data_IF_786749359813
#
_entry.id   IF_786749359813
#
_cell.length_a   1.000
_cell.length_b   1.000
_cell.length_c   1.000
_cell.angle_alpha   90.00
_cell.angle_beta   90.00
_cell.angle_gamma   90.00
#
_symmetry.space_group_name_H-M   'P 1'
#
loop_
_entity.id
_entity.type
_entity.pdbx_description
1 polymer ?
#
# COMPACT_ATOMS: atom_id res chain seq x y z
N UNK A 1 -5.03 26.91 -2.49
CA UNK A 1 -3.96 26.42 -1.98
C UNK A 1 -3.92 25.65 -0.50
N UNK A 2 -4.82 27.02 0.26
CA UNK A 2 -5.14 26.56 2.02
C UNK A 2 -5.63 25.71 2.04
N UNK A 3 -6.95 25.24 0.90
CA UNK A 3 -7.68 24.52 1.15
C UNK A 3 -7.09 23.03 1.12
N UNK A 4 -6.06 22.82 0.07
CA UNK A 4 -5.57 21.54 -0.63
C UNK A 4 -4.80 21.02 0.70
N UNK A 5 -3.86 21.90 1.10
CA UNK A 5 -2.95 21.32 2.37
C UNK A 5 -3.62 21.07 3.36
N UNK A 6 -4.74 21.64 4.16
CA UNK A 6 -5.81 20.85 5.07
C UNK A 6 -6.47 19.67 4.66
N UNK A 7 -6.83 19.68 3.74
CA UNK A 7 -7.29 18.84 3.33
C UNK A 7 -6.44 17.15 3.18
N UNK A 8 -5.03 17.23 2.42
CA UNK A 8 -4.04 16.56 2.58
C UNK A 8 -3.50 16.00 3.84
N UNK A 9 -3.61 17.31 4.84
CA UNK A 9 -3.31 16.78 6.23
C UNK A 9 -4.24 16.16 6.66
N UNK A 10 -5.75 15.72 6.57
CA UNK A 10 -6.69 15.58 6.97
C UNK A 10 -6.48 13.47 6.09
N UNK A 11 -6.15 13.46 4.72
CA UNK A 11 -5.78 12.48 4.43
C UNK A 11 -4.69 11.54 4.76
N UNK A 12 -3.59 12.23 5.33
CA UNK A 12 -2.21 11.76 5.81
C UNK A 12 -2.60 10.72 7.10
N UNK A 13 -3.71 11.86 7.72
CA UNK A 13 -4.03 11.91 9.50
C UNK A 13 -4.55 10.29 9.43
N UNK A 14 -5.95 10.55 8.14
CA UNK A 14 -6.86 9.17 8.28
C UNK A 14 -5.49 7.68 7.47
N UNK A 15 -4.98 8.36 6.71
CA UNK A 15 -3.81 7.09 6.36
C UNK A 15 -3.18 6.32 7.47
N UNK A 16 -2.56 7.19 8.09
CA UNK A 16 -1.92 7.00 9.36
C UNK A 16 -2.79 6.28 10.73
N UNK A 17 -3.70 6.78 10.72
CA UNK A 17 -5.06 5.60 11.66
C UNK A 17 -5.84 4.47 11.56
N UNK A 18 -5.50 4.10 9.86
CA UNK A 18 -5.70 3.03 9.01
C UNK A 18 -4.79 2.42 9.05
N UNK A 19 -3.41 2.65 9.02
CA UNK A 19 -2.55 1.76 9.16
C UNK A 19 -2.23 1.12 10.96
N UNK A 20 -2.08 2.17 11.55
CA UNK A 20 -1.93 1.89 12.74
C UNK A 20 -3.05 0.88 13.24
N UNK A 21 -3.87 1.32 12.89
CA UNK A 21 -5.25 0.33 13.95
C UNK A 21 -5.54 -1.04 13.16
N UNK A 22 -4.75 -1.27 12.00
CA UNK A 22 -4.94 -2.62 11.17
C UNK A 22 -3.65 -3.59 11.46
N UNK A 23 -2.42 -2.68 10.89
CA UNK A 23 -1.03 -3.12 12.01
C UNK A 23 -1.10 -3.76 12.90
N UNK A 24 -1.25 -3.77 14.12
CA UNK A 24 -1.93 -4.26 15.19
C UNK A 24 -2.61 -5.42 15.66
N UNK A 25 -3.60 -5.48 14.47
CA UNK A 25 -4.83 -6.51 14.60
C UNK A 25 -4.38 -7.70 13.78
N UNK A 26 -3.47 -7.70 12.77
CA UNK A 26 -2.73 -8.36 11.41
C UNK A 26 -1.27 -9.04 12.15
N UNK A 27 -0.09 -7.83 12.79
CA UNK A 27 0.80 -8.40 13.65
C UNK A 27 0.09 -9.79 14.32
N UNK A 28 -0.28 -9.45 15.36
CA UNK A 28 -1.46 -10.39 16.46
C UNK A 28 -1.46 -12.29 15.79
N UNK A 29 -2.11 -12.00 14.28
CA UNK A 29 -2.26 -13.35 13.76
C UNK A 29 -0.83 -14.04 12.86
N UNK A 30 0.19 -12.74 12.25
CA UNK A 30 0.79 -13.67 12.01
C UNK A 30 2.03 -14.08 12.88
N UNK A 31 2.42 -13.61 13.88
CA UNK A 31 3.13 -13.79 15.16
C UNK A 31 2.64 -15.27 15.86
N UNK A 32 1.36 -15.51 15.94
CA UNK A 32 0.98 -17.12 16.49
C UNK A 32 1.39 -18.20 15.70
N UNK A 33 1.97 -18.20 14.56
CA UNK A 33 2.16 -19.55 14.05
C UNK A 33 1.47 -20.51 13.33
N UNK A 34 0.73 -19.76 13.51
CA UNK A 34 -0.84 -20.65 13.41
C UNK A 34 -1.01 -20.72 11.51
N UNK A 35 -1.87 -21.53 11.25
CA UNK A 35 -2.26 -20.98 9.57
C UNK A 35 -3.66 -19.98 9.75
N UNK A 36 -3.12 -19.03 8.97
CA UNK A 36 -4.20 -17.62 9.23
C UNK A 36 -5.73 -18.38 8.22
N UNK A 37 -6.73 -18.37 9.03
CA UNK A 37 -7.87 -18.53 8.47
C UNK A 37 -8.14 -17.94 6.79
N UNK A 38 -8.68 -18.45 6.02
CA UNK A 38 -9.03 -18.03 4.38
C UNK A 38 -9.93 -16.52 4.96
N UNK A 39 -10.55 -16.80 5.62
CA UNK A 39 -11.34 -15.14 5.69
C UNK A 39 -10.56 -14.40 6.16
N UNK A 40 -9.70 -14.89 7.14
CA UNK A 40 -9.14 -13.73 7.80
C UNK A 40 -8.02 -13.38 7.15
N UNK A 41 -7.08 -14.01 6.24
CA UNK A 41 -6.29 -13.76 4.59
C UNK A 41 -6.65 -12.78 3.60
N UNK A 42 -8.30 -13.01 3.34
CA UNK A 42 -9.18 -12.26 2.69
C UNK A 42 -9.00 -10.98 3.27
N UNK A 43 -9.52 -10.53 4.68
CA UNK A 43 -9.70 -9.46 5.09
C UNK A 43 -8.44 -9.00 5.49
N UNK A 44 -7.44 -9.44 5.22
CA UNK A 44 -6.09 -8.96 5.33
C UNK A 44 -5.52 -8.29 3.85
N UNK A 45 -6.05 -8.92 2.89
CA UNK A 45 -5.85 -8.24 1.46
C UNK A 45 -6.88 -7.12 1.30
N UNK A 46 -8.03 -7.12 1.81
CA UNK A 46 -8.90 -6.29 1.24
C UNK A 46 -8.13 -5.04 1.99
N UNK A 47 -7.71 -4.90 3.36
CA UNK A 47 -7.14 -3.91 4.52
C UNK A 47 -5.95 -3.51 3.57
N UNK A 48 -5.37 -4.31 2.60
CA UNK A 48 -3.75 -3.36 1.80
C UNK A 48 -4.38 -3.00 0.96
N UNK A 49 -5.78 -3.40 -0.23
CA UNK A 49 -6.18 -2.96 -1.57
C UNK A 49 -6.47 -1.67 -0.54
N UNK A 50 -7.41 -1.30 0.23
CA UNK A 50 -7.65 -0.15 0.93
C UNK A 50 -6.68 0.95 1.28
N UNK A 51 -5.70 0.63 2.00
CA UNK A 51 -4.15 1.07 2.02
C UNK A 51 -3.61 1.68 0.86
N UNK A 52 -3.52 0.70 -0.36
CA UNK A 52 -3.28 1.07 -1.57
C UNK A 52 -3.87 2.35 -2.10
N UNK A 53 -5.04 2.43 -2.11
CA UNK A 53 -6.19 3.42 -2.40
C UNK A 53 -6.21 4.63 -1.65
N UNK A 54 -6.00 4.50 -0.55
CA UNK A 54 -5.68 5.55 0.48
C UNK A 54 -4.38 6.28 0.01
N UNK A 55 -3.00 5.46 -0.26
CA UNK A 55 -1.74 6.09 -0.28
C UNK A 55 -2.01 6.15 -1.80
N UNK A 56 -3.03 5.76 -2.72
CA UNK A 56 -3.06 6.16 -4.40
C UNK A 56 -3.55 7.80 -4.35
N UNK A 57 -4.35 7.71 -3.40
CA UNK A 57 -5.38 9.05 -3.42
C UNK A 57 -4.13 10.11 -2.73
N UNK A 58 -3.59 9.81 -1.72
CA UNK A 58 -2.67 11.00 -1.51
C UNK A 58 -1.59 11.38 -2.23
N UNK A 59 -0.94 10.28 -3.34
CA UNK A 59 0.41 10.61 -3.99
C UNK A 59 -0.47 11.38 -5.09
N UNK A 60 -1.59 11.19 -5.76
CA UNK A 60 -2.39 12.35 -6.81
C UNK A 60 -2.16 13.65 -5.98
N UNK A 61 -2.22 14.20 -5.17
CA UNK A 61 -2.26 15.49 -4.77
C UNK A 61 -0.55 16.31 -4.56
N UNK A 62 0.36 14.98 -4.72
CA UNK A 62 1.81 15.59 -4.63
C UNK A 62 2.02 17.24 -5.80
N UNK A 63 1.31 16.83 -7.01
CA UNK A 63 1.85 18.31 -7.82
C UNK A 63 0.76 19.50 -7.26
N UNK A 64 -0.36 19.88 -6.38
CA UNK A 64 -0.96 20.64 -5.74
C UNK A 64 -0.44 21.18 -4.35
N UNK A 65 0.93 20.70 -3.91
CA UNK A 65 0.98 20.39 -2.84
C UNK A 65 2.60 21.09 -2.67
N UNK A 66 2.67 22.84 -2.31
CA UNK A 66 4.32 23.16 -2.61
C UNK A 66 4.86 23.69 -1.03
N UNK A 67 4.13 22.74 0.04
CA UNK A 67 4.36 22.73 1.64
C UNK A 67 5.65 21.44 0.96
N UNK A 68 6.80 21.85 2.09
CA UNK A 68 8.05 20.56 1.82
C UNK A 68 8.07 19.77 2.76
N UNK A 69 7.30 20.34 4.16
CA UNK A 69 7.17 19.63 5.28
C UNK A 69 5.85 18.38 4.74
N UNK A 70 4.98 19.01 4.51
CA UNK A 70 3.62 18.52 3.92
C UNK A 70 3.67 17.10 3.10
N UNK A 71 4.26 17.46 2.52
CA UNK A 71 5.37 16.72 0.46
C UNK A 71 5.80 15.53 1.43
N UNK A 72 6.86 16.14 2.64
CA UNK A 72 7.63 15.08 3.42
C UNK A 72 6.57 13.91 4.01
N UNK A 73 5.79 14.85 4.94
CA UNK A 73 4.71 13.71 5.57
C UNK A 73 4.24 12.53 4.96
N UNK A 74 3.72 13.40 3.54
CA UNK A 74 3.00 12.40 2.39
C UNK A 74 4.12 11.22 2.32
N UNK A 75 5.19 11.48 1.96
CA UNK A 75 6.37 10.72 1.50
C UNK A 75 6.52 9.57 2.81
N UNK A 76 6.77 10.21 4.04
CA UNK A 76 6.84 9.46 5.08
C UNK A 76 5.84 8.41 5.38
N UNK A 77 4.19 8.71 5.30
CA UNK A 77 3.32 7.65 5.69
C UNK A 77 2.92 6.73 3.88
N UNK A 78 3.23 7.41 3.51
CA UNK A 78 3.05 6.38 1.66
C UNK A 78 4.18 5.27 1.96
N UNK A 79 5.56 5.64 2.58
CA UNK A 79 6.21 4.61 2.83
C UNK A 79 6.05 3.56 4.06
N UNK A 80 5.55 4.18 4.71
CA UNK A 80 5.47 3.29 5.87
C UNK A 80 3.83 2.21 5.45
N UNK A 81 3.10 2.70 4.80
CA UNK A 81 1.59 1.83 3.99
C UNK A 81 2.69 0.91 3.15
N UNK A 82 3.60 1.05 2.36
CA UNK A 82 4.10 0.55 1.39
C UNK A 82 5.15 -0.97 1.92
N UNK A 83 5.77 -0.41 3.18
CA UNK A 83 6.57 -1.20 3.90
C UNK A 83 5.77 -2.17 4.87
N UNK A 84 4.39 -2.02 5.46
CA UNK A 84 3.83 -2.58 6.09
C UNK A 84 3.80 -3.41 4.89
N UNK A 85 2.97 -3.65 4.02
CA UNK A 85 2.51 -4.78 2.98
C UNK A 85 3.72 -5.16 2.56
N UNK A 86 4.53 -4.52 2.32
CA UNK A 86 5.90 -5.65 1.86
C UNK A 86 6.56 -7.03 2.86
N UNK A 87 6.72 -6.32 4.28
CA UNK A 87 6.89 -7.17 5.29
C UNK A 87 5.61 -7.93 5.56
N UNK A 88 4.66 -7.63 5.42
CA UNK A 88 3.03 -8.44 5.73
C UNK A 88 2.97 -9.47 4.93
N UNK A 89 2.59 -9.15 3.07
CA UNK A 89 2.03 -10.03 2.27
C UNK A 89 3.07 -11.33 2.17
N UNK A 90 4.54 -11.48 2.46
CA UNK A 90 5.03 -12.61 2.17
C UNK A 90 4.62 -13.72 3.36
N UNK A 91 4.25 -13.40 4.69
CA UNK A 91 3.61 -14.33 5.59
C UNK A 91 2.13 -14.71 5.40
N UNK A 92 1.70 -14.00 4.32
CA UNK A 92 0.07 -14.34 3.94
C UNK A 92 0.27 -15.48 3.02
N UNK A 93 1.42 -15.19 1.68
CA UNK A 93 1.83 -15.84 0.21
C UNK A 93 1.46 -17.78 0.42
N UNK A 94 2.50 -17.54 2.05
CA UNK A 94 3.04 -19.42 2.30
C UNK A 94 1.81 -19.84 3.10
N UNK A 95 0.61 -19.23 3.27
CA UNK A 95 -0.94 -19.58 3.98
C UNK A 95 -1.86 -19.54 3.06
N UNK A 96 -1.91 -18.73 1.90
CA UNK A 96 -3.08 -18.66 0.94
C UNK A 96 -2.40 -19.60 -0.37
N UNK A 97 -3.82 -19.86 -0.83
CA UNK A 97 -4.11 -20.53 -2.20
C UNK A 97 -3.69 -19.51 -2.94
N UNK A 98 -2.92 -18.49 -3.55
CA UNK A 98 -2.90 -17.70 -4.21
C UNK A 98 -1.42 -18.81 -5.04
N UNK A 99 -1.62 -18.76 -6.21
CA UNK A 99 -0.27 -19.12 -7.43
C UNK A 99 0.39 -17.61 -7.32
N UNK A 100 1.85 -18.14 -7.06
CA UNK A 100 3.02 -16.84 -7.46
C UNK A 100 2.82 -15.90 -8.17
N UNK A 101 2.47 -16.37 -9.57
CA UNK A 101 2.19 -15.84 -10.49
C UNK A 101 1.18 -14.28 -10.36
N UNK A 102 0.19 -14.80 -9.78
CA UNK A 102 -0.88 -13.54 -9.54
C UNK A 102 -0.26 -12.25 -8.80
N UNK A 103 1.33 -12.54 -8.31
CA UNK A 103 2.00 -11.33 -7.57
C UNK A 103 2.65 -11.22 -8.59
N UNK A 104 2.47 -11.36 -9.86
CA UNK A 104 3.29 -10.39 -10.96
C UNK A 104 2.80 -9.35 -11.53
N UNK A 105 3.23 -8.59 -11.89
CA UNK A 105 3.11 -7.21 -12.53
C UNK A 105 3.93 -7.02 -13.67
N UNK A 106 3.70 -7.18 -14.65
CA UNK A 106 3.92 -6.90 -16.10
C UNK A 106 5.41 -7.76 -16.13
N UNK A 107 5.25 -8.90 -15.60
CA UNK A 107 6.74 -9.82 -15.21
C UNK A 107 7.63 -9.67 -14.35
N UNK A 108 7.36 -8.30 -13.57
CA UNK A 108 8.47 -8.01 -12.37
C UNK A 108 7.17 -8.36 -10.91
N UNK A 109 8.04 -9.39 -9.58
CA UNK A 109 7.33 -9.59 -8.39
C UNK A 109 6.50 -7.83 -7.98
N UNK A 110 5.34 -8.24 -7.47
CA UNK A 110 5.56 -6.86 -6.63
C UNK A 110 5.98 -6.80 -5.41
N UNK A 111 7.01 -7.65 -5.23
CA UNK A 111 7.24 -7.45 -4.02
C UNK A 111 8.72 -6.11 -4.34
N UNK A 112 9.40 -6.32 -5.80
CA UNK A 112 10.29 -5.73 -6.76
C UNK A 112 9.98 -4.54 -6.84
N UNK A 113 8.31 -4.81 -7.25
CA UNK A 113 8.09 -2.94 -7.48
C UNK A 113 7.90 -2.33 -6.02
N UNK A 114 7.23 -2.58 -4.48
CA UNK A 114 7.43 -1.62 -3.66
C UNK A 114 8.64 -1.69 -3.24
N UNK A 115 9.47 -2.14 -3.51
CA UNK A 115 10.90 -2.27 -2.80
C UNK A 115 11.87 -1.08 -3.80
N UNK A 116 11.01 -0.90 -5.18
CA UNK A 116 11.61 0.21 -5.79
C UNK A 116 11.01 1.43 -5.11
N UNK A 117 9.55 1.33 -5.40
CA UNK A 117 8.81 2.28 -4.74
C UNK A 117 9.26 3.02 -3.61
N UNK A 118 9.79 2.30 -2.56
CA UNK A 118 10.37 2.27 -1.23
C UNK A 118 11.45 3.37 -1.50
N UNK A 119 12.62 2.65 -2.03
CA UNK A 119 13.96 3.27 -2.62
C UNK A 119 13.09 4.89 -3.31
N UNK A 120 12.60 5.21 -4.09
CA UNK A 120 12.14 6.27 -4.80
C UNK A 120 11.14 7.43 -3.89
N UNK A 121 10.80 7.02 -2.43
CA UNK A 121 10.17 7.96 -1.47
C UNK A 121 11.25 8.30 -0.68
N UNK A 122 11.89 7.24 -0.56
CA UNK A 122 13.02 7.69 0.71
C UNK A 122 13.57 8.88 -0.16
N UNK A 123 14.28 8.64 -1.35
CA UNK A 123 14.83 9.89 -1.77
C UNK A 123 14.31 11.23 -1.99
N UNK A 124 12.89 11.23 -1.81
CA UNK A 124 11.50 12.13 -2.11
C UNK A 124 11.67 12.85 -0.37
N UNK A 125 11.95 11.82 0.77
CA UNK A 125 11.74 12.13 1.58
C UNK A 125 12.79 13.23 1.97
N UNK A 126 14.10 12.66 1.31
CA UNK A 126 15.51 13.75 1.65
C UNK A 126 15.06 15.15 0.77
N UNK A 127 14.69 14.74 -0.19
CA UNK A 127 14.33 15.94 -1.48
C UNK A 127 13.05 16.20 -2.25
N UNK A 128 11.92 16.63 -1.23
CA UNK A 128 10.49 16.88 -1.62
C UNK A 128 10.76 17.82 -2.81
N UNK A 129 11.52 18.35 -3.33
CA UNK A 129 11.41 19.80 -4.10
C UNK A 129 11.28 19.09 -5.62
N UNK A 130 11.89 17.82 -6.29
CA UNK A 130 12.28 16.96 -7.06
C UNK A 130 10.54 16.06 -7.09
N UNK A 131 10.21 16.03 -6.15
CA UNK A 131 8.40 15.24 -6.55
C UNK A 131 7.56 15.25 -7.55
N UNK A 132 7.32 16.50 -8.42
CA UNK A 132 6.74 16.79 -8.98
C UNK A 132 7.14 16.01 -10.47
N UNK A 133 8.34 15.69 -10.68
CA UNK A 133 9.27 15.17 -11.63
C UNK A 133 9.45 13.85 -11.54
N UNK A 134 8.92 12.92 -10.45
CA UNK A 134 8.98 11.65 -10.41
C UNK A 134 7.47 11.13 -9.82
N UNK A 135 6.62 11.84 -9.63
CA UNK A 135 5.12 11.38 -9.10
C UNK A 135 4.42 10.88 -9.84
N UNK A 136 4.74 10.65 -11.08
CA UNK A 136 4.31 9.82 -12.14
C UNK A 136 4.55 8.24 -11.96
N UNK A 137 6.06 8.18 -12.29
CA UNK A 137 6.22 6.18 -12.19
C UNK A 137 5.55 6.38 -10.94
N UNK A 138 5.47 6.59 -9.62
CA UNK A 138 5.38 6.12 -8.47
C UNK A 138 3.54 6.28 -8.31
N UNK A 139 2.89 6.80 -9.16
CA UNK A 139 1.60 6.82 -9.11
C UNK A 139 1.18 5.68 -9.63
N UNK A 140 1.83 5.36 -11.35
CA UNK A 140 1.48 4.41 -11.52
C UNK A 140 1.86 2.77 -11.06
N UNK A 141 3.01 3.21 -10.45
CA UNK A 141 3.70 1.53 -9.87
C UNK A 141 2.54 1.59 -8.46
N UNK A 142 2.27 1.95 -8.32
CA UNK A 142 1.50 1.82 -6.75
C UNK A 142 -0.24 1.84 -7.33
N UNK A 143 -1.28 2.44 -8.21
CA UNK A 143 -1.70 1.53 -8.85
C UNK A 143 -1.92 0.61 -9.14
N UNK A 144 -1.32 0.33 -9.89
CA UNK A 144 -0.47 -1.69 -10.50
C UNK A 144 -0.41 -2.43 -9.46
N UNK A 145 0.16 -1.80 -8.03
CA UNK A 145 0.09 -2.52 -6.92
C UNK A 145 -1.49 -3.21 -6.44
N UNK A 146 -2.31 -1.91 -6.27
CA UNK A 146 -3.83 -1.89 -6.13
C UNK A 146 -4.16 -2.95 -6.50
N UNK A 147 -4.20 -2.73 -8.46
CA UNK A 147 -4.82 -3.59 -9.30
C UNK A 147 -4.78 -5.15 -9.04
N UNK A 148 -3.33 -5.55 -8.57
CA UNK A 148 -2.80 -6.86 -8.66
C UNK A 148 -3.44 -7.21 -7.60
N UNK A 149 -3.29 -6.86 -6.00
CA UNK A 149 -3.94 -7.10 -4.86
C UNK A 149 -5.90 -7.19 -4.78
N UNK A 150 -6.03 -6.04 -5.71
CA UNK A 150 -7.55 -5.98 -5.97
C UNK A 150 -8.28 -7.43 -6.77
N UNK A 151 -7.51 -7.88 -8.04
CA UNK A 151 -7.00 -8.72 -8.55
C UNK A 151 -7.57 -10.41 -7.54
N UNK A 152 -6.55 -10.74 -6.69
CA UNK A 152 -6.47 -11.26 -6.05
C UNK A 152 -7.70 -11.32 -4.50
N UNK A 153 -7.73 -10.46 -4.53
CA UNK A 153 -9.16 -10.49 -3.86
C UNK A 153 -10.62 -11.14 -4.07
N UNK A 154 -10.37 -10.57 -5.26
CA UNK A 154 -11.78 -10.69 -6.26
C UNK A 154 -11.64 -12.44 -6.39
N UNK A 155 -10.30 -12.84 -6.91
CA UNK A 155 -10.16 -14.75 -7.40
C UNK A 155 -10.84 -15.16 -6.01
N UNK A 156 -10.53 -14.85 -4.83
CA UNK A 156 -10.36 -15.24 -3.38
C UNK A 156 -12.05 -15.02 -3.29
N UNK A 157 -12.01 -14.22 -2.99
CA UNK A 157 -14.04 -13.98 -3.00
C UNK A 157 -14.78 -14.98 -3.85
N UNK A 158 -14.58 -15.51 -5.07
CA UNK A 158 -14.99 -16.10 -5.89
C UNK A 158 -15.04 -17.22 -5.50
N UNK A 159 -13.65 -17.83 -5.17
CA UNK A 159 -13.62 -19.36 -4.48
C UNK A 159 -14.49 -19.71 -3.51
N UNK A 160 -14.67 -18.36 -2.36
CA UNK A 160 -15.85 -18.58 -1.34
C UNK A 160 -17.29 -18.85 -1.83
N UNK A 161 -17.60 -18.50 -3.26
CA UNK A 161 -18.89 -18.73 -3.56
C UNK A 161 -19.33 -20.30 -4.04
N UNK A 162 -18.26 -20.79 -4.21
CA UNK A 162 -18.39 -22.39 -4.68
C UNK A 162 -18.41 -23.02 -3.92
N UNK A 163 -17.74 -23.40 -2.91
CA UNK A 163 -17.37 -23.96 -1.97
C UNK A 163 -18.57 -23.86 -0.73
#
# INVERSE_FOLDING_TARGET
MRDSNVFVSFLIGDLEYFIVNNRNEINNYIQKNQSIPYEKSLSILNKFAETLSKTSQLINYIEEINDKNLLRDMFIVSSESLAWILFTLPSLNEKLPIFPEELNINGQSIYDVIGNNLIQIEMLIDNPDISPFVAKNLKENIQEISMAIGHIVKMMDKSKERN
#
